data_IF_283537277595
#
_entry.id   IF_283537277595
#
_cell.length_a   1.000
_cell.length_b   1.000
_cell.length_c   1.000
_cell.angle_alpha   90.00
_cell.angle_beta   90.00
_cell.angle_gamma   90.00
#
_symmetry.space_group_name_H-M   'P 1'
#
loop_
_entity.id
_entity.type
_entity.pdbx_description
1 polymer ?
#
# COMPACT_ATOMS: atom_id res chain seq x y z
N UNK A 1 5.41 -10.85 12.82
CA UNK A 1 6.30 -10.21 11.55
C UNK A 1 7.60 -10.68 13.01
N UNK A 2 8.91 -11.30 11.95
CA UNK A 2 10.01 -11.34 13.27
C UNK A 2 10.67 -10.32 13.57
N UNK A 3 11.53 -10.29 14.22
CA UNK A 3 12.55 -9.19 14.17
C UNK A 3 13.83 -9.17 13.35
N UNK A 4 14.11 -10.03 12.79
CA UNK A 4 14.42 -9.50 11.42
C UNK A 4 13.87 -8.80 10.56
N UNK A 5 12.68 -8.72 10.36
CA UNK A 5 11.75 -8.46 9.26
C UNK A 5 11.14 -6.68 9.93
N UNK A 6 11.52 -6.40 11.21
CA UNK A 6 11.17 -5.34 11.47
C UNK A 6 12.15 -4.10 11.10
N UNK A 7 13.15 -4.96 11.14
CA UNK A 7 14.44 -3.88 10.14
C UNK A 7 14.14 -3.57 9.25
N UNK A 8 13.82 -4.44 8.15
CA UNK A 8 13.47 -4.09 6.57
C UNK A 8 12.31 -2.74 6.79
N UNK A 9 11.70 -2.83 7.57
CA UNK A 9 10.07 -1.27 7.64
C UNK A 9 10.97 -0.07 7.34
N UNK A 10 12.33 -0.26 7.75
CA UNK A 10 12.73 1.35 7.80
C UNK A 10 14.34 1.31 6.87
N UNK A 11 13.85 0.37 5.75
CA UNK A 11 15.09 -0.01 5.13
C UNK A 11 15.51 1.69 3.71
N UNK A 12 13.72 1.70 3.75
CA UNK A 12 13.43 2.85 2.67
C UNK A 12 14.44 4.39 3.36
N UNK A 13 14.57 4.47 4.28
CA UNK A 13 15.15 5.44 5.09
C UNK A 13 16.97 5.07 5.49
N UNK A 14 16.88 3.68 6.06
CA UNK A 14 18.11 3.57 6.50
C UNK A 14 19.33 2.92 5.11
N UNK A 15 18.66 2.25 4.34
CA UNK A 15 19.68 1.74 3.86
C UNK A 15 19.16 2.14 1.89
N UNK A 16 18.34 2.71 1.52
CA UNK A 16 18.19 3.57 0.33
C UNK A 16 19.21 4.29 -0.23
N UNK A 17 19.34 4.08 -1.19
CA UNK A 17 20.84 4.88 -2.27
C UNK A 17 19.63 5.88 -3.08
N UNK A 18 20.05 7.21 -2.48
CA UNK A 18 19.55 8.20 -3.19
C UNK A 18 20.58 8.98 -3.99
N UNK A 19 20.48 8.74 -5.12
CA UNK A 19 21.30 8.94 -6.51
C UNK A 19 20.45 9.81 -7.67
N UNK A 20 19.21 9.81 -7.62
CA UNK A 20 18.25 10.25 -8.64
C UNK A 20 17.96 9.41 -9.21
N UNK A 21 18.12 8.00 -9.40
CA UNK A 21 17.71 6.82 -10.15
C UNK A 21 16.31 6.43 -9.83
N UNK A 22 15.13 6.29 -10.22
CA UNK A 22 14.47 5.89 -9.92
C UNK A 22 13.98 4.08 -9.95
N UNK A 23 14.08 3.24 -8.40
CA UNK A 23 14.46 2.31 -8.29
C UNK A 23 13.38 1.42 -7.62
N UNK A 24 12.46 2.55 -6.81
CA UNK A 24 11.62 2.02 -5.13
C UNK A 24 10.24 3.40 -5.42
N UNK A 25 9.36 2.92 -4.73
CA UNK A 25 8.35 4.22 -4.77
C UNK A 25 8.75 4.72 -4.08
N UNK A 26 9.35 4.82 -2.84
CA UNK A 26 10.47 5.97 -2.08
C UNK A 26 10.71 7.05 -2.70
N UNK A 27 11.33 6.70 -4.15
CA UNK A 27 12.25 7.44 -5.25
C UNK A 27 11.41 8.46 -5.80
N UNK A 28 9.63 8.04 -5.99
CA UNK A 28 8.54 9.09 -6.64
C UNK A 28 8.79 10.37 -6.34
N UNK A 29 8.11 11.48 -6.92
CA UNK A 29 7.69 12.11 -6.49
C UNK A 29 6.50 12.64 -5.86
N UNK A 30 5.23 11.93 -5.96
CA UNK A 30 4.57 11.13 -4.80
C UNK A 30 4.76 10.85 -3.36
N UNK A 31 5.97 10.60 -3.39
CA UNK A 31 6.22 9.96 -1.46
C UNK A 31 7.05 11.26 -1.19
N UNK A 32 7.85 11.58 -2.30
CA UNK A 32 8.83 13.25 -1.74
C UNK A 32 7.79 14.30 -1.10
N UNK A 33 6.48 14.57 -2.65
CA UNK A 33 5.77 15.08 -2.30
C UNK A 33 5.01 15.54 -0.54
N UNK A 34 4.23 13.75 -0.15
CA UNK A 34 3.89 13.48 1.17
C UNK A 34 4.68 13.75 1.94
N UNK A 35 6.14 13.36 1.74
CA UNK A 35 6.70 14.08 3.03
C UNK A 35 7.43 15.31 3.29
N UNK A 36 6.91 16.05 1.84
CA UNK A 36 6.94 17.58 2.52
C UNK A 36 5.19 18.36 3.46
N UNK A 37 4.60 17.57 2.66
CA UNK A 37 3.47 17.75 3.59
C UNK A 37 2.84 17.23 4.63
N UNK A 38 3.41 16.39 5.26
CA UNK A 38 3.61 15.71 6.74
C UNK A 38 4.96 15.64 7.04
N UNK A 39 5.73 16.60 7.50
CA UNK A 39 7.26 16.14 8.06
C UNK A 39 7.14 15.27 9.41
N UNK A 40 5.72 15.43 9.87
CA UNK A 40 6.09 14.80 11.24
C UNK A 40 5.65 13.14 10.94
N UNK A 41 4.94 13.09 9.86
CA UNK A 41 4.50 11.66 9.34
C UNK A 41 6.34 10.68 9.16
N UNK A 42 6.81 11.93 8.06
CA UNK A 42 8.11 11.23 7.39
C UNK A 42 9.09 11.04 8.27
N UNK A 43 9.21 12.07 9.93
CA UNK A 43 10.49 12.07 10.63
C UNK A 43 10.42 10.71 11.49
N UNK A 44 9.08 9.89 11.00
CA UNK A 44 9.28 8.70 11.83
C UNK A 44 8.98 7.30 10.76
N UNK A 45 10.63 6.75 10.69
CA UNK A 45 10.82 6.28 9.34
C UNK A 45 9.99 4.70 9.80
N UNK A 46 9.38 4.47 10.87
CA UNK A 46 8.28 2.82 11.12
C UNK A 46 6.99 3.61 10.36
N UNK A 47 6.83 4.43 10.36
CA UNK A 47 5.12 5.26 10.33
C UNK A 47 5.29 4.39 8.46
N UNK A 48 4.04 3.27 8.14
CA UNK A 48 4.15 2.50 6.98
C UNK A 48 3.16 3.42 6.19
N UNK A 49 3.85 3.21 4.42
CA UNK A 49 3.34 3.76 3.57
C UNK A 49 2.90 2.33 2.75
N UNK A 50 1.40 2.27 2.68
CA UNK A 50 0.58 1.21 1.80
C UNK A 50 0.68 1.76 0.62
N UNK A 51 1.19 1.05 -0.81
CA UNK A 51 0.23 0.95 -2.07
C UNK A 51 -0.67 0.19 -2.27
N UNK A 52 -1.76 0.64 -2.91
CA UNK A 52 -2.75 0.40 -3.24
C UNK A 52 -3.02 -0.12 -4.52
N UNK A 53 -3.25 -1.08 -4.51
CA UNK A 53 -3.43 -1.65 -6.42
C UNK A 53 -4.78 -2.62 -6.55
N UNK A 54 -5.33 -2.10 -8.04
CA UNK A 54 -6.57 -2.92 -8.19
C UNK A 54 -6.45 -3.33 -9.88
N UNK A 55 -6.40 -4.14 -9.89
CA UNK A 55 -6.57 -5.05 -11.56
C UNK A 55 -7.39 -5.88 -11.38
N UNK A 56 -8.47 -6.29 -12.95
CA UNK A 56 -9.67 -6.52 -13.42
C UNK A 56 -9.01 -7.88 -14.08
N UNK A 57 -9.56 -9.04 -13.61
CA UNK A 57 -9.62 -10.27 -14.43
C UNK A 57 -10.77 -10.74 -14.49
N UNK A 58 -10.82 -11.13 -15.84
CA UNK A 58 -12.35 -12.03 -16.21
C UNK A 58 -11.78 -14.13 -16.08
N UNK A 59 -12.18 -14.60 -15.30
CA UNK A 59 -11.72 -15.79 -14.81
C UNK A 59 -12.58 -16.72 -16.12
N UNK A 60 -13.44 -16.80 -16.53
CA UNK A 60 -14.43 -17.59 -17.55
C UNK A 60 -14.98 -16.46 -18.46
N UNK A 61 -13.47 -16.45 -19.22
CA UNK A 61 -14.03 -15.67 -20.73
C UNK A 61 -15.19 -16.75 -21.58
N UNK A 62 -15.60 -17.93 -21.43
CA UNK A 62 -16.53 -18.56 -22.12
C UNK A 62 -17.65 -18.87 -21.56
N UNK A 63 -18.02 -18.31 -20.58
CA UNK A 63 -19.48 -18.28 -20.52
C UNK A 63 -20.36 -17.21 -20.89
N UNK A 64 -22.04 -17.82 -20.46
CA UNK A 64 -22.91 -16.76 -21.20
C UNK A 64 -23.37 -15.76 -20.24
N UNK A 65 -22.61 -15.72 -19.20
CA UNK A 65 -22.37 -14.28 -17.93
C UNK A 65 -21.04 -14.12 -17.79
N UNK A 66 -20.67 -13.46 -18.63
CA UNK A 66 -19.46 -12.53 -17.96
C UNK A 66 -19.40 -12.17 -16.55
N UNK A 67 -18.17 -12.41 -15.82
CA UNK A 67 -17.95 -11.61 -14.25
C UNK A 67 -16.50 -11.18 -14.26
N UNK A 68 -16.02 -10.01 -14.13
CA UNK A 68 -15.32 -9.52 -13.69
C UNK A 68 -14.54 -9.39 -12.13
N UNK A 69 -13.18 -9.91 -11.88
CA UNK A 69 -12.73 -9.82 -10.92
C UNK A 69 -12.01 -9.29 -10.71
N UNK A 70 -12.02 -7.96 -9.54
CA UNK A 70 -11.27 -6.81 -9.15
C UNK A 70 -10.30 -6.80 -7.72
N UNK A 71 -9.69 -8.21 -7.44
CA UNK A 71 -8.91 -8.10 -6.18
C UNK A 71 -7.92 -6.72 -5.53
N UNK A 72 -8.34 -6.10 -4.44
CA UNK A 72 -7.92 -4.42 -4.13
C UNK A 72 -6.73 -5.00 -3.36
N UNK A 73 -5.55 -5.11 -3.48
CA UNK A 73 -4.45 -5.41 -2.76
C UNK A 73 -3.32 -3.82 -2.37
N UNK A 74 -3.09 -4.34 -0.74
CA UNK A 74 -2.18 -3.64 -0.19
C UNK A 74 -1.15 -3.74 -0.22
N UNK A 75 0.25 -3.17 -0.27
CA UNK A 75 1.36 -3.94 -0.27
C UNK A 75 2.40 -2.36 0.74
N UNK A 76 3.17 -3.29 1.58
CA UNK A 76 3.95 -2.22 2.10
C UNK A 76 5.24 -1.43 1.52
N UNK A 77 5.51 -0.56 1.24
CA UNK A 77 6.51 -0.03 0.67
C UNK A 77 7.40 0.58 1.60
N UNK A 78 7.38 0.07 2.53
CA UNK A 78 8.48 0.42 3.40
C UNK A 78 9.73 -0.50 3.32
N UNK A 79 9.62 -1.57 2.93
CA UNK A 79 10.50 -2.86 2.43
C UNK A 79 11.54 -2.64 1.38
N UNK A 80 12.73 -3.35 1.27
CA UNK A 80 13.16 -3.11 -0.12
C UNK A 80 12.82 -3.84 -1.16
N UNK A 81 12.91 -3.68 -2.61
CA UNK A 81 12.43 -3.76 -3.84
C UNK A 81 12.42 -5.11 -4.01
N UNK A 82 13.74 -5.96 -3.37
CA UNK A 82 13.15 -7.62 -3.82
C UNK A 82 12.23 -8.53 -2.98
N UNK A 83 11.87 -7.40 -1.92
CA UNK A 83 10.53 -7.62 -0.75
C UNK A 83 8.63 -7.37 -0.78
N UNK A 84 8.96 -6.11 -1.41
CA UNK A 84 8.04 -5.28 -1.36
C UNK A 84 7.03 -6.42 -3.03
N UNK A 85 7.40 -6.74 -4.09
CA UNK A 85 6.57 -7.14 -4.67
C UNK A 85 7.01 -8.53 -4.17
N UNK A 86 7.39 -9.47 -3.47
CA UNK A 86 6.87 -10.98 -3.30
C UNK A 86 5.87 -11.09 -2.67
N UNK A 87 4.91 -12.06 -3.30
CA UNK A 87 3.24 -12.52 -3.00
C UNK A 87 3.26 -12.30 -1.79
N UNK A 88 4.35 -12.72 -0.76
CA UNK A 88 4.10 -13.04 0.74
C UNK A 88 3.95 -11.78 1.35
N UNK A 89 4.00 -10.27 0.73
CA UNK A 89 3.91 -9.18 1.24
C UNK A 89 2.40 -8.59 0.82
N UNK A 90 1.82 -9.17 -0.33
CA UNK A 90 0.46 -8.74 -0.29
C UNK A 90 -0.94 -9.08 0.30
N UNK A 91 -1.12 -7.79 0.78
CA UNK A 91 -2.19 -7.75 1.73
C UNK A 91 -3.62 -7.56 0.66
N UNK A 92 -4.05 -9.06 0.59
CA UNK A 92 -5.61 -8.48 -0.19
C UNK A 92 -6.88 -8.17 0.98
N UNK A 93 -7.30 -6.87 0.76
CA UNK A 93 -7.96 -6.44 1.54
C UNK A 93 -9.61 -6.47 0.97
N UNK A 94 -9.80 -6.89 -0.28
CA UNK A 94 -11.31 -6.39 -0.55
C UNK A 94 -11.63 -7.16 -1.92
N UNK A 95 -12.23 -7.82 -1.92
CA UNK A 95 -12.43 -8.63 -3.48
C UNK A 95 -13.78 -8.10 -4.18
N UNK A 96 -13.57 -6.96 -5.33
CA UNK A 96 -14.94 -6.78 -5.73
C UNK A 96 -15.54 -7.80 -6.74
N UNK A 97 -16.16 -8.27 -7.20
CA UNK A 97 -17.00 -8.91 -7.84
C UNK A 97 -18.09 -8.48 -8.93
N UNK A 98 -18.07 -8.00 -10.08
CA UNK A 98 -19.48 -7.45 -10.94
C UNK A 98 -19.32 -7.85 -11.85
N UNK A 99 -20.32 -8.37 -12.67
CA UNK A 99 -20.86 -8.52 -13.94
C UNK A 99 -19.88 -7.63 -15.04
N UNK A 100 -19.57 -6.77 -14.54
CA UNK A 100 -18.79 -5.70 -15.64
C UNK A 100 -17.46 -5.39 -14.81
N UNK A 101 -16.35 -4.47 -15.86
CA UNK A 101 -15.69 -3.58 -14.90
C UNK A 101 -16.44 -2.74 -13.83
N UNK A 102 -16.35 -2.26 -12.49
CA UNK A 102 -16.30 -1.27 -11.83
C UNK A 102 -15.95 -0.04 -12.49
N UNK A 103 -15.39 0.28 -13.62
CA UNK A 103 -14.85 1.55 -13.84
C UNK A 103 -14.94 2.34 -13.01
N UNK A 104 -15.88 3.79 -13.63
CA UNK A 104 -15.75 5.24 -12.51
C UNK A 104 -16.23 4.95 -11.33
N UNK A 105 -16.67 3.60 -11.19
CA UNK A 105 -17.58 3.79 -9.67
C UNK A 105 -16.86 2.53 -8.92
N UNK A 106 -15.29 2.35 -8.83
CA UNK A 106 -14.06 1.99 -8.27
C UNK A 106 -14.01 2.46 -6.89
N UNK A 107 -14.95 3.91 -7.05
CA UNK A 107 -14.36 4.56 -5.56
C UNK A 107 -15.77 4.39 -4.09
N UNK A 108 -17.04 3.57 -5.08
CA UNK A 108 -17.60 3.46 -4.52
C UNK A 108 -17.26 2.09 -3.57
N UNK A 109 -16.99 1.47 -3.78
CA UNK A 109 -15.91 0.45 -3.56
C UNK A 109 -15.16 0.59 -2.36
N UNK A 110 -14.23 1.27 -3.03
CA UNK A 110 -13.22 2.03 -1.78
C UNK A 110 -13.10 2.65 -0.87
N UNK A 111 -14.46 3.13 -0.79
CA UNK A 111 -15.00 4.03 0.18
C UNK A 111 -14.86 2.82 1.92
N UNK A 112 -15.29 2.14 2.13
CA UNK A 112 -14.98 1.35 3.03
C UNK A 112 -13.39 1.47 4.07
N UNK A 113 -12.68 0.96 2.69
CA UNK A 113 -10.99 0.41 2.56
C UNK A 113 -10.67 2.27 3.34
N UNK A 114 -10.99 2.99 2.45
CA UNK A 114 -10.51 4.35 2.71
C UNK A 114 -10.67 5.35 4.09
N UNK A 115 -12.10 4.88 3.88
CA UNK A 115 -12.74 5.32 6.19
C UNK A 115 -11.47 4.54 7.01
N UNK A 116 -11.06 3.15 6.72
CA UNK A 116 -10.19 2.25 7.88
C UNK A 116 -8.63 3.15 7.51
N UNK A 117 -8.69 3.73 6.14
CA UNK A 117 -7.13 4.18 5.93
C UNK A 117 -6.76 5.19 6.85
N UNK A 118 -7.72 6.08 6.45
CA UNK A 118 -8.22 7.56 7.47
C UNK A 118 -7.89 7.37 9.09
N UNK A 119 -8.67 6.37 9.55
CA UNK A 119 -9.06 6.26 11.04
C UNK A 119 -7.51 5.48 11.19
N UNK A 120 -6.63 4.73 10.55
CA UNK A 120 -5.30 4.04 11.11
C UNK A 120 -4.12 5.57 11.07
N UNK A 121 -4.73 6.46 9.69
CA UNK A 121 -3.68 7.72 9.67
C UNK A 121 -4.00 8.81 11.09
N UNK A 122 -5.09 8.67 11.19
CA UNK A 122 -5.52 10.17 12.73
C UNK A 122 -5.36 9.32 14.06
N UNK A 123 -5.63 7.89 14.53
CA UNK A 123 -5.20 7.38 15.54
C UNK A 123 -4.18 6.68 15.99
N UNK A 124 -3.53 6.55 14.69
CA UNK A 124 -2.46 5.14 14.85
C UNK A 124 -2.70 4.30 15.15
N UNK A 125 -2.00 2.62 15.31
CA UNK A 125 -2.28 1.65 15.75
C UNK A 125 -1.16 1.18 16.80
N UNK A 126 -1.11 0.96 18.04
CA UNK A 126 -0.31 0.48 19.14
C UNK A 126 0.72 -0.92 18.36
N UNK A 127 1.85 -1.32 18.24
CA UNK A 127 2.78 -2.46 17.89
C UNK A 127 3.66 -2.40 18.80
N UNK A 128 4.18 -3.48 18.92
CA UNK A 128 5.47 -4.07 19.45
C UNK A 128 7.08 -3.99 18.51
N UNK A 129 6.55 -2.71 17.80
CA UNK A 129 8.18 -2.56 17.19
C UNK A 129 9.09 -2.21 18.63
N UNK A 130 9.99 -2.63 18.88
CA UNK A 130 10.95 -2.08 19.75
C UNK A 130 11.20 -1.02 20.43
N UNK A 131 10.88 0.21 19.84
CA UNK A 131 10.81 1.64 20.13
C UNK A 131 9.97 2.64 19.94
N UNK A 132 8.81 1.96 19.52
CA UNK A 132 7.27 2.72 19.15
C UNK A 132 6.45 2.09 20.13
N UNK A 133 5.64 3.18 20.51
CA UNK A 133 4.64 2.69 21.42
C UNK A 133 2.79 2.79 19.97
N UNK A 134 3.32 3.46 18.90
CA UNK A 134 2.30 3.53 18.27
C UNK A 134 3.48 3.91 16.69
N UNK A 135 2.70 3.34 15.29
CA UNK A 135 2.75 4.47 14.02
C UNK A 135 1.60 4.31 13.33
N UNK A 136 1.95 5.27 12.67
CA UNK A 136 0.71 5.91 11.21
C UNK A 136 0.92 5.45 10.06
N UNK A 137 -0.31 5.00 9.72
CA UNK A 137 -0.49 4.21 8.11
C UNK A 137 -0.82 5.24 7.21
N UNK A 138 -0.04 5.50 6.14
CA UNK A 138 -0.82 6.11 4.72
C UNK A 138 -0.54 5.40 3.40
N UNK A 139 -1.47 5.78 2.99
CA UNK A 139 -1.25 4.82 1.49
C UNK A 139 -1.42 5.98 0.37
N UNK A 140 -0.67 5.40 -0.69
CA UNK A 140 0.04 5.78 -2.26
C UNK A 140 -1.07 5.24 -3.24
N UNK A 141 -1.73 5.92 -3.52
CA UNK A 141 -3.03 5.61 -3.81
C UNK A 141 -1.45 4.66 -5.69
N UNK A 142 -1.88 3.78 -6.23
CA UNK A 142 -0.97 3.29 -7.10
C UNK A 142 -2.16 2.49 -8.16
N UNK A 143 -2.86 3.42 -8.96
CA UNK A 143 -3.92 2.43 -10.09
C UNK A 143 -3.22 2.45 -11.40
N UNK A 144 -2.98 1.30 -11.73
CA UNK A 144 -2.54 0.76 -12.85
C UNK A 144 -3.78 0.54 -13.75
N UNK A 145 -3.55 1.17 -14.99
CA UNK A 145 -4.21 1.65 -15.55
C UNK A 145 -4.44 0.53 -17.00
#
# INVERSE_FOLDING_TARGET
>A
MSSKTSSLMRWHHDERVDDGIMRHPADSVAWKTLDKLHPSFATEPCNIRLGLASDGFQPFKSTKTPHSIWPVVLIPYNVPPWLCMKQENFILSMLILCPESPGDAIDVYLQSLIEELKKLWETGVKTLMHHLDKFYVTCIFVMDH
#
